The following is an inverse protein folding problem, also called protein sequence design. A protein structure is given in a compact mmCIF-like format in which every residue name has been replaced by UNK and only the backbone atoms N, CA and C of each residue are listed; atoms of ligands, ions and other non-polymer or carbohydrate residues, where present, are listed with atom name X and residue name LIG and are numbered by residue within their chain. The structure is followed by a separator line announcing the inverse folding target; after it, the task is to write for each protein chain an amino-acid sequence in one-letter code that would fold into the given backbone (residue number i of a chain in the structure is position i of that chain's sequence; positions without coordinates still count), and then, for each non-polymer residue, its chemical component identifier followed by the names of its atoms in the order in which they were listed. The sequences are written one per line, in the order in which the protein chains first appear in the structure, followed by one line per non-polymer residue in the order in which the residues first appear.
data_IF_774158273995
#
_entry.id   IF_774158273995
#
_cell.length_a   1.000
_cell.length_b   1.000
_cell.length_c   1.000
_cell.angle_alpha   90.00
_cell.angle_beta   90.00
_cell.angle_gamma   90.00
#
_symmetry.space_group_name_H-M   'P 1'
#
loop_
_entity.id
_entity.type
_entity.pdbx_description
1 polymer ?
#
# COMPACT_ATOMS: atom_id res chain seq x y z
N UNK A 1 -0.05 11.67 -3.26
CA UNK A 1 -1.47 11.92 -2.76
C UNK A 1 -0.69 13.76 -1.87
N UNK A 2 -0.34 14.75 -2.20
CA UNK A 2 -0.47 15.75 -1.60
C UNK A 2 -1.59 17.00 -1.54
N UNK A 3 -2.30 16.64 -1.90
CA UNK A 3 -3.86 17.19 -2.33
C UNK A 3 -4.85 17.01 -2.28
N UNK A 4 -5.17 15.84 -1.37
CA UNK A 4 -6.46 14.87 -1.19
C UNK A 4 -6.74 15.10 0.54
N UNK A 5 -7.79 16.19 1.28
CA UNK A 5 -7.87 16.49 2.47
C UNK A 5 -8.91 15.13 2.77
N UNK A 6 -9.54 14.16 2.54
CA UNK A 6 -10.42 13.27 2.74
C UNK A 6 -10.23 11.74 1.75
N UNK A 7 -10.67 10.93 2.65
CA UNK A 7 -10.92 9.46 2.17
C UNK A 7 -12.54 9.78 1.44
N UNK A 8 -13.16 10.75 1.55
CA UNK A 8 -14.42 11.11 0.58
C UNK A 8 -13.66 11.33 -0.91
N UNK A 9 -13.08 12.22 -0.49
CA UNK A 9 -13.00 12.86 -2.33
C UNK A 9 -11.85 11.77 -3.12
N UNK A 10 -11.57 11.06 -2.50
CA UNK A 10 -10.99 9.95 -3.77
C UNK A 10 -12.11 8.73 -3.82
N UNK A 11 -13.31 8.66 -3.18
CA UNK A 11 -14.15 8.21 -3.59
C UNK A 11 -15.05 8.98 -5.17
N UNK A 12 -14.70 10.17 -4.80
CA UNK A 12 -15.16 10.94 -5.90
C UNK A 12 -14.56 10.67 -7.60
N UNK A 13 -13.23 11.00 -7.26
CA UNK A 13 -12.37 10.67 -8.21
C UNK A 13 -12.46 9.21 -8.62
N UNK A 14 -13.41 8.17 -8.55
CA UNK A 14 -13.56 7.06 -8.94
C UNK A 14 -12.20 6.02 -8.99
N UNK A 15 -11.45 5.73 -7.81
CA UNK A 15 -10.61 5.01 -7.08
C UNK A 15 -11.12 3.66 -7.59
N UNK A 16 -12.19 3.22 -7.31
CA UNK A 16 -12.84 1.72 -7.60
C UNK A 16 -12.68 1.29 -9.00
N UNK A 17 -12.44 2.19 -10.07
CA UNK A 17 -12.58 1.73 -11.45
C UNK A 17 -10.91 1.49 -11.90
N UNK A 18 -10.02 2.07 -10.86
CA UNK A 18 -8.54 1.84 -11.14
C UNK A 18 -8.28 0.56 -10.53
N UNK A 19 -8.49 0.14 -9.40
CA UNK A 19 -8.25 -0.73 -8.79
C UNK A 19 -8.65 -2.12 -9.56
N UNK A 20 -9.96 -2.25 -9.59
CA UNK A 20 -10.85 -3.38 -9.79
C UNK A 20 -10.82 -3.97 -11.33
N UNK A 21 -9.53 -2.86 -12.32
CA UNK A 21 -9.61 -3.16 -13.66
C UNK A 21 -8.43 -3.96 -13.76
N UNK A 22 -7.37 -4.71 -12.72
CA UNK A 22 -6.92 -5.64 -13.01
C UNK A 22 -5.50 -5.04 -13.55
N UNK A 23 -5.27 -3.97 -12.89
CA UNK A 23 -3.59 -3.30 -12.95
C UNK A 23 -3.32 -3.14 -11.73
N UNK A 24 -2.12 -2.66 -12.15
CA UNK A 24 -1.31 -2.08 -10.49
C UNK A 24 -1.99 -0.75 -10.27
N UNK A 25 -1.93 -0.65 -8.64
CA UNK A 25 -2.49 0.47 -8.35
C UNK A 25 -1.22 1.17 -7.32
N UNK A 26 -0.54 2.18 -7.00
CA UNK A 26 0.40 2.28 -6.45
C UNK A 26 -0.63 4.03 -5.79
N UNK A 27 -0.41 3.38 -4.05
CA UNK A 27 -1.22 4.80 -3.26
C UNK A 27 0.05 5.21 -2.20
N UNK A 28 0.45 6.25 -2.60
CA UNK A 28 0.83 7.24 -1.90
C UNK A 28 0.13 7.59 -0.59
N UNK A 29 0.92 7.78 1.07
CA UNK A 29 0.20 8.47 2.51
C UNK A 29 -1.51 7.41 2.21
N UNK A 30 -1.25 5.93 2.51
CA UNK A 30 -2.23 5.09 2.36
C UNK A 30 -2.82 5.16 3.84
N UNK A 31 -1.97 5.57 4.78
CA UNK A 31 -2.37 5.63 5.81
C UNK A 31 -3.84 6.66 6.13
N UNK A 32 -4.11 7.49 5.23
CA UNK A 32 -4.85 8.43 5.82
C UNK A 32 -6.66 8.09 4.81
N UNK A 33 -6.09 6.85 4.35
CA UNK A 33 -7.81 6.09 3.99
C UNK A 33 -7.12 4.50 3.89
N UNK A 34 -6.83 4.40 5.36
CA UNK A 34 -6.81 3.21 6.31
C UNK A 34 -8.09 2.26 6.03
N UNK A 35 -9.07 2.93 6.25
CA UNK A 35 -10.84 2.13 6.34
C UNK A 35 -11.39 1.90 4.93
N UNK A 36 -10.82 2.20 4.05
CA UNK A 36 -11.22 2.22 2.18
C UNK A 36 -10.10 1.47 1.67
N UNK A 37 -8.90 0.76 2.34
CA UNK A 37 -8.38 0.21 1.70
C UNK A 37 -8.97 -1.30 1.41
N UNK A 38 -8.48 -2.08 0.20
CA UNK A 38 -9.22 -3.26 -0.64
C UNK A 38 -8.57 -4.50 0.56
N UNK A 39 -9.16 -5.25 0.07
CA UNK A 39 -9.44 -6.51 1.34
C UNK A 39 -8.04 -6.92 1.46
N UNK A 40 -7.29 -6.89 0.03
CA UNK A 40 -6.07 -7.40 -0.48
C UNK A 40 -5.03 -6.63 -0.99
N UNK A 41 -3.72 -6.26 -0.38
CA UNK A 41 -2.70 -5.53 -0.99
C UNK A 41 -1.05 -5.92 -0.51
N UNK A 42 -0.19 -4.80 -1.08
CA UNK A 42 1.16 -5.31 -0.41
C UNK A 42 1.14 -3.45 -0.24
N UNK A 43 1.75 -3.94 1.26
CA UNK A 43 1.95 -2.56 1.96
C UNK A 43 3.48 -2.53 2.15
N UNK A 44 3.94 -1.25 1.51
CA UNK A 44 5.41 -0.62 1.03
C UNK A 44 5.79 0.57 2.28
N UNK A 45 6.38 0.18 3.33
CA UNK A 45 6.68 1.56 4.39
C UNK A 45 8.09 1.71 4.40
N UNK A 46 8.60 3.21 4.32
CA UNK A 46 9.73 3.44 4.33
C UNK A 46 10.19 3.78 5.72
N UNK A 47 11.18 3.30 6.09
CA UNK A 47 11.71 3.97 7.66
C UNK A 47 13.18 4.64 6.89
N UNK A 48 13.60 5.48 8.52
CA UNK A 48 14.81 6.12 8.22
C UNK A 48 16.14 5.21 8.69
N UNK A 49 16.94 4.85 7.97
CA UNK A 49 18.12 4.05 8.52
C UNK A 49 19.30 5.04 9.23
N UNK A 50 20.28 4.82 9.34
CA UNK A 50 21.62 5.15 10.38
C UNK A 50 22.10 6.26 9.68
N UNK A 51 22.18 6.16 8.36
CA UNK A 51 22.49 6.99 7.41
C UNK A 51 21.99 8.16 6.23
N UNK A 52 22.15 9.51 6.72
CA UNK A 52 21.04 9.74 6.02
C UNK A 52 20.52 10.01 4.61
N UNK A 53 21.67 9.03 3.77
CA UNK A 53 20.83 8.75 2.06
C UNK A 53 20.44 7.20 2.18
N UNK A 54 20.19 6.72 3.72
CA UNK A 54 19.76 4.97 3.47
C UNK A 54 18.61 5.23 3.91
N UNK A 55 17.38 4.20 3.14
CA UNK A 55 15.97 3.62 3.73
C UNK A 55 16.07 2.43 3.91
N UNK A 56 15.46 1.96 4.79
CA UNK A 56 14.96 0.84 4.70
C UNK A 56 13.27 0.20 4.29
N UNK A 57 13.69 -0.34 3.88
CA UNK A 57 12.24 -0.63 3.58
C UNK A 57 11.23 -2.22 3.93
N UNK A 58 10.33 -2.00 4.47
CA UNK A 58 9.32 -2.62 4.84
C UNK A 58 8.64 -3.16 3.69
N UNK A 59 8.19 -4.33 3.72
CA UNK A 59 7.40 -4.86 2.19
C UNK A 59 6.48 -6.18 2.95
N UNK A 60 5.44 -5.87 3.03
CA UNK A 60 4.26 -7.15 3.21
C UNK A 60 3.05 -7.29 2.68
N UNK A 61 2.44 -8.14 2.57
CA UNK A 61 1.52 -8.83 2.33
C UNK A 61 0.34 -9.11 3.19
N UNK A 62 -0.84 -7.95 2.78
CA UNK A 62 -2.13 -7.71 3.58
C UNK A 62 -3.64 -8.81 3.27
N UNK A 63 -3.85 -9.33 4.13
CA UNK A 63 -5.15 -9.98 3.51
C UNK A 63 -5.61 -11.20 3.06
N UNK A 64 -4.68 -11.76 2.74
CA UNK A 64 -4.35 -12.81 2.81
C UNK A 64 -3.08 -13.79 3.39
N UNK A 65 -3.42 -14.75 4.11
CA UNK A 65 -2.58 -15.78 4.74
C UNK A 65 -1.61 -16.49 3.90
N UNK A 66 -2.11 -17.21 2.62
CA UNK A 66 -1.23 -18.00 2.05
C UNK A 66 -0.67 -17.58 0.73
N UNK A 67 -1.15 -16.25 0.74
CA UNK A 67 -0.44 -15.14 -0.58
C UNK A 67 0.58 -14.55 0.92
N UNK A 68 0.73 -14.37 1.80
CA UNK A 68 1.34 -13.57 2.67
C UNK A 68 2.68 -14.24 3.07
N UNK A 69 2.61 -15.94 3.14
CA UNK A 69 3.38 -16.77 3.36
C UNK A 69 4.08 -16.89 2.16
N UNK A 70 3.43 -17.57 1.11
CA UNK A 70 4.08 -16.92 -0.37
C UNK A 70 5.13 -15.86 -0.54
N UNK A 71 4.42 -14.60 -0.32
CA UNK A 71 5.51 -13.06 -0.26
C UNK A 71 6.63 -13.20 0.89
N UNK A 72 6.30 -13.78 1.93
CA UNK A 72 7.62 -14.23 2.58
C UNK A 72 8.35 -14.75 2.53
N UNK A 73 8.19 -15.80 1.82
CA UNK A 73 9.27 -16.97 1.32
C UNK A 73 10.25 -16.14 -0.51
N UNK A 74 9.22 -16.05 -1.16
CA UNK A 74 10.01 -15.11 -2.18
C UNK A 74 10.11 -13.56 -1.82
N UNK A 75 10.62 -12.93 -0.89
CA UNK A 75 10.77 -11.50 -0.41
C UNK A 75 12.19 -11.72 0.66
N UNK A 76 12.23 -13.08 1.02
CA UNK A 76 13.02 -13.31 2.41
C UNK A 76 12.88 -12.41 3.77
N UNK A 77 11.85 -12.46 4.24
CA UNK A 77 12.11 -11.72 5.89
C UNK A 77 11.81 -13.04 6.81
#
# INVERSE_FOLDING_TARGET
MYRLCSSEEIYEIGYEDYINNGGVALIEWANIISEDLPKEYIRIEFKYAEKENERIVDISYVGNKEKEEKFNVAFGN
#
